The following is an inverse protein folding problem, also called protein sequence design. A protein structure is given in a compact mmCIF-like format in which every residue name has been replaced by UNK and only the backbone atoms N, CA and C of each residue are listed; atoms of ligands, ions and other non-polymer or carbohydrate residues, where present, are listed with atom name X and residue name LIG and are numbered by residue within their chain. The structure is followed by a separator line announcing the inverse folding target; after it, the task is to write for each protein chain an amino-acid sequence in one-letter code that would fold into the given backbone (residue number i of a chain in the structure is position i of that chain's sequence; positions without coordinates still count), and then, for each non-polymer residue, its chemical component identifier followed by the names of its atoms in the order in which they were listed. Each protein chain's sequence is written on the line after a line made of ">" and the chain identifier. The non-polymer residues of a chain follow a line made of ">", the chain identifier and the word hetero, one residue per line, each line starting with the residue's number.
data_IF_591490707709
#
_entry.id   IF_591490707709
#
_cell.length_a   1.000
_cell.length_b   1.000
_cell.length_c   1.000
_cell.angle_alpha   90.00
_cell.angle_beta   90.00
_cell.angle_gamma   90.00
#
_symmetry.space_group_name_H-M   'P 1'
#
loop_
_entity.id
_entity.type
_entity.pdbx_description
1 polymer ?
#
# COMPACT_ATOMS: atom_id res chain seq x y z
N UNK A 1 -6.60 -28.12 -5.82
CA UNK A 1 -5.08 -28.33 -5.29
C UNK A 1 -4.43 -27.14 -4.59
N UNK A 2 -4.73 -27.37 -3.19
CA UNK A 2 -4.34 -26.26 -1.84
C UNK A 2 -2.95 -26.34 -2.19
N UNK A 3 -2.08 -25.63 -2.91
CA UNK A 3 -0.44 -25.69 -2.80
C UNK A 3 -0.31 -24.56 -1.51
N UNK A 4 -0.30 -24.42 -0.29
CA UNK A 4 0.03 -24.00 1.01
C UNK A 4 1.09 -24.22 1.31
N UNK A 5 2.19 -22.40 1.14
CA UNK A 5 3.55 -22.79 2.02
C UNK A 5 3.64 -23.48 3.15
N UNK A 6 3.30 -24.66 3.35
CA UNK A 6 3.84 -25.34 4.77
C UNK A 6 4.99 -25.40 5.22
N UNK A 7 5.05 -24.60 6.48
CA UNK A 7 5.88 -25.16 7.61
C UNK A 7 5.67 -25.24 8.71
N UNK A 8 5.35 -26.56 9.01
CA UNK A 8 5.36 -27.54 10.30
C UNK A 8 3.72 -27.59 10.27
N UNK A 9 2.91 -27.77 9.58
CA UNK A 9 1.79 -28.74 9.62
C UNK A 9 0.46 -27.68 9.57
N UNK A 10 0.92 -25.91 9.76
CA UNK A 10 0.25 -24.66 9.89
C UNK A 10 0.05 -24.56 8.32
N UNK A 11 -1.20 -23.62 7.55
CA UNK A 11 -0.96 -22.81 6.61
C UNK A 11 -0.38 -21.58 6.62
N UNK A 12 0.48 -21.03 6.15
CA UNK A 12 0.67 -19.79 7.30
C UNK A 12 0.40 -18.57 6.52
N UNK A 13 0.63 -18.75 4.65
CA UNK A 13 -0.47 -17.96 3.51
C UNK A 13 -1.02 -18.76 2.37
N UNK A 14 -2.00 -18.78 2.21
CA UNK A 14 -2.76 -19.70 0.78
C UNK A 14 -2.27 -18.84 -0.49
N UNK A 15 -1.46 -19.71 -1.66
CA UNK A 15 -1.65 -19.40 -3.00
C UNK A 15 -2.46 -18.28 -3.82
N UNK A 16 -3.80 -18.30 -3.04
CA UNK A 16 -5.26 -17.56 -3.51
C UNK A 16 -4.97 -16.47 -2.37
N UNK A 17 -4.85 -16.77 -1.04
CA UNK A 17 -4.09 -15.09 -0.72
C UNK A 17 -3.26 -14.22 -1.52
N UNK A 18 -1.84 -14.76 -1.73
CA UNK A 18 -1.07 -14.09 -2.33
C UNK A 18 -1.92 -13.42 -3.85
N UNK A 19 -2.52 -14.07 -4.67
CA UNK A 19 -2.67 -13.96 -5.68
C UNK A 19 -3.66 -12.96 -5.78
N UNK A 20 -4.42 -12.92 -5.07
CA UNK A 20 -5.38 -11.89 -4.75
C UNK A 20 -4.94 -10.47 -3.82
N UNK A 21 -3.72 -10.95 -2.99
CA UNK A 21 -2.97 -9.72 -2.15
C UNK A 21 -2.14 -8.57 -2.89
N UNK A 22 -0.93 -9.44 -4.15
CA UNK A 22 0.13 -8.69 -4.81
C UNK A 22 -0.79 -7.93 -6.09
N UNK A 23 -1.83 -8.29 -7.12
CA UNK A 23 -2.22 -7.42 -7.76
C UNK A 23 -2.91 -5.88 -6.93
N UNK A 24 -3.66 -6.63 -6.25
CA UNK A 24 -4.29 -5.42 -5.46
C UNK A 24 -3.48 -4.23 -4.63
N UNK A 25 -2.53 -5.25 -4.08
CA UNK A 25 -1.34 -4.71 -3.26
C UNK A 25 -0.24 -3.71 -4.59
N UNK A 26 -0.36 -4.03 -5.11
CA UNK A 26 0.36 -3.20 -6.18
C UNK A 26 -0.40 -2.09 -6.86
N UNK A 27 -1.58 -2.21 -6.91
CA UNK A 27 -2.68 -1.17 -7.74
C UNK A 27 -2.41 -0.06 -7.05
N UNK A 28 -2.72 0.26 -5.05
CA UNK A 28 -2.71 0.13 -4.10
C UNK A 28 -1.50 1.41 -4.35
N UNK A 29 0.05 0.17 -4.52
CA UNK A 29 1.50 1.72 -4.40
C UNK A 29 1.56 2.04 -5.56
N UNK A 30 1.12 1.26 -6.91
CA UNK A 30 1.12 2.32 -7.90
C UNK A 30 0.16 3.67 -8.11
N UNK A 31 -1.26 3.57 -7.40
CA UNK A 31 -1.64 4.47 -7.35
C UNK A 31 -1.34 6.21 -7.04
N UNK A 32 -1.26 7.10 -7.83
CA UNK A 32 -0.73 8.21 -7.28
C UNK A 32 -1.02 8.74 -6.12
N UNK A 33 -0.43 9.57 -5.69
CA UNK A 33 -0.28 9.94 -4.41
C UNK A 33 0.97 10.70 -3.45
N UNK A 34 0.96 11.12 -2.42
CA UNK A 34 1.70 12.62 -2.01
C UNK A 34 3.01 11.75 -1.99
N UNK A 35 2.95 10.67 -1.64
CA UNK A 35 4.89 9.90 -1.32
C UNK A 35 5.50 9.64 -3.05
N UNK A 36 4.65 8.86 -3.99
CA UNK A 36 4.81 8.69 -5.03
C UNK A 36 5.32 10.11 -6.36
N UNK A 37 4.51 11.19 -5.52
CA UNK A 37 4.91 12.08 -6.53
C UNK A 37 5.89 12.91 -5.87
N UNK A 38 6.44 12.58 -4.46
CA UNK A 38 7.73 12.96 -4.25
C UNK A 38 8.75 12.24 -4.47
N UNK A 39 9.06 10.98 -4.98
CA UNK A 39 9.83 10.28 -5.19
C UNK A 39 10.00 10.39 -6.59
N UNK A 40 9.35 10.92 -7.42
CA UNK A 40 9.22 11.36 -9.68
C UNK A 40 9.96 13.07 -9.00
N UNK A 41 9.33 13.82 -8.13
CA UNK A 41 10.11 14.83 -7.99
C UNK A 41 11.58 14.89 -7.33
N UNK A 42 11.62 14.01 -6.72
CA UNK A 42 13.02 13.71 -5.95
C UNK A 42 14.01 13.15 -7.00
N UNK A 43 13.52 12.54 -8.11
CA UNK A 43 13.92 11.75 -8.89
C UNK A 43 14.57 12.87 -10.06
N UNK A 44 13.92 13.71 -10.71
CA UNK A 44 14.02 15.02 -11.33
C UNK A 44 14.99 15.64 -11.06
N UNK A 45 14.71 15.86 -9.56
CA UNK A 45 15.85 17.10 -8.48
C UNK A 45 17.35 16.42 -8.98
N UNK A 46 17.52 15.23 -7.78
CA UNK A 46 18.92 14.80 -7.55
C UNK A 46 18.92 13.60 -8.02
N UNK A 47 18.67 13.26 -8.70
CA UNK A 47 18.62 11.86 -9.92
C UNK A 47 18.08 10.82 -9.56
N UNK A 48 17.95 9.62 -10.19
CA UNK A 48 17.14 8.10 -9.40
C UNK A 48 17.77 7.91 -8.60
N UNK A 49 18.95 7.48 -8.57
CA UNK A 49 19.55 7.30 -7.20
C UNK A 49 19.34 7.61 -5.90
N UNK A 50 19.42 8.77 -6.18
CA UNK A 50 19.20 9.66 -5.00
C UNK A 50 17.95 9.28 -4.45
N UNK A 51 16.93 9.57 -5.25
CA UNK A 51 15.42 8.91 -5.16
C UNK A 51 14.95 7.94 -4.45
N UNK A 52 15.40 6.54 -5.28
CA UNK A 52 15.45 5.36 -4.71
C UNK A 52 16.22 5.33 -3.23
N UNK A 53 17.05 5.58 -2.84
CA UNK A 53 17.28 5.80 -1.32
C UNK A 53 16.62 6.73 -0.37
N UNK A 54 16.60 7.53 -1.09
CA UNK A 54 15.31 8.33 -0.19
C UNK A 54 14.06 7.69 -0.06
N UNK A 55 13.74 6.81 -0.63
CA UNK A 55 12.46 6.42 -0.52
C UNK A 55 12.61 5.00 1.06
N UNK A 56 13.72 4.82 0.96
CA UNK A 56 14.09 4.00 2.11
C UNK A 56 13.71 4.73 3.52
N UNK A 57 13.80 5.49 3.50
CA UNK A 57 12.48 6.58 4.67
C UNK A 57 11.58 6.43 4.36
N UNK A 58 10.70 6.09 3.68
CA UNK A 58 9.74 5.59 3.55
C UNK A 58 9.28 4.27 3.73
N UNK A 59 9.93 2.78 3.42
CA UNK A 59 9.96 1.60 3.89
C UNK A 59 10.60 1.70 5.38
N UNK A 60 11.50 2.24 5.79
CA UNK A 60 11.30 2.52 7.13
C UNK A 60 9.71 2.89 7.66
N UNK A 61 9.28 3.47 7.72
CA UNK A 61 8.05 4.14 8.11
C UNK A 61 6.94 3.20 7.72
N UNK A 62 6.82 2.14 6.95
CA UNK A 62 5.96 1.54 6.49
C UNK A 62 6.22 -0.01 7.29
N UNK A 63 7.58 -0.04 7.83
CA UNK A 63 7.77 -0.81 8.59
C UNK A 63 7.20 -0.95 9.80
N UNK A 64 7.60 0.10 10.55
CA UNK A 64 6.73 0.53 11.66
C UNK A 64 5.38 0.29 11.56
N UNK A 65 4.54 0.65 10.65
CA UNK A 65 2.97 0.65 10.62
C UNK A 65 2.84 -0.81 10.81
N UNK A 66 3.26 -2.05 9.90
CA UNK A 66 3.33 -2.98 9.58
C UNK A 66 3.40 -3.50 11.45
N UNK A 67 4.17 -3.15 11.84
CA UNK A 67 4.80 -3.57 13.03
C UNK A 67 3.29 -3.27 13.95
N UNK A 68 3.30 -2.02 14.14
CA UNK A 68 1.96 -1.75 14.65
C UNK A 68 0.45 -2.35 14.62
N UNK A 69 0.18 -2.42 13.17
CA UNK A 69 -0.84 -3.13 12.78
C UNK A 69 -0.76 -4.93 13.12
N UNK A 70 0.25 -5.47 13.29
CA UNK A 70 0.56 -6.88 13.32
C UNK A 70 0.40 -6.73 14.76
N UNK A 71 0.78 -5.77 16.16
CA UNK A 71 0.51 -5.96 17.00
C UNK A 71 -0.73 -5.94 17.78
N UNK A 72 -1.34 -4.69 16.74
CA UNK A 72 -3.04 -4.29 17.38
C UNK A 72 -3.49 -5.16 16.55
N UNK A 73 -3.66 -6.08 15.46
CA UNK A 73 -4.82 -6.56 15.47
C UNK A 73 -4.33 -8.02 16.02
N UNK A 74 -2.93 -8.90 16.34
CA UNK A 74 -3.59 -10.05 16.98
C UNK A 74 -3.62 -9.65 18.86
N UNK A 75 -4.01 -8.29 19.13
CA UNK A 75 -4.27 -7.86 20.74
C UNK A 75 -5.85 -8.30 20.56
N UNK A 76 -6.63 -7.36 19.67
CA UNK A 76 -7.94 -7.56 19.06
C UNK A 76 -8.43 -9.34 19.04
N UNK A 77 -7.96 -9.48 17.60
CA UNK A 77 -8.27 -11.34 18.00
C UNK A 77 -8.47 -12.46 18.87
N UNK A 78 -7.26 -11.42 19.77
CA UNK A 78 -7.42 -12.61 21.07
C UNK A 78 -8.69 -11.94 22.18
N UNK A 79 -9.26 -10.76 21.78
CA UNK A 79 -9.62 -9.90 22.52
C UNK A 79 -11.33 -10.45 22.39
N UNK A 80 -11.37 -9.96 20.92
CA UNK A 80 -12.81 -9.69 20.43
C UNK A 80 -13.40 -10.40 19.05
N UNK A 81 -14.22 -11.34 18.61
CA UNK A 81 -14.61 -11.99 17.78
C UNK A 81 -15.59 -10.61 16.99
N UNK A 82 -16.61 -10.07 18.17
CA UNK A 82 -16.88 -8.89 16.91
C UNK A 82 -16.31 -7.55 17.06
N UNK A 83 -15.21 -7.23 17.42
CA UNK A 83 -14.49 -6.20 16.86
C UNK A 83 -13.45 -6.54 15.98
N UNK A 84 -13.13 -8.08 15.57
CA UNK A 84 -12.28 -8.40 14.53
C UNK A 84 -13.63 -8.32 13.32
N UNK A 85 -14.94 -8.67 13.34
CA UNK A 85 -15.71 -8.43 12.41
C UNK A 85 -16.14 -6.71 12.15
N UNK A 86 -16.06 -5.83 13.17
CA UNK A 86 -16.17 -4.51 12.78
C UNK A 86 -15.04 -3.51 11.99
N UNK A 87 -13.90 -4.39 12.37
CA UNK A 87 -12.57 -3.88 11.67
C UNK A 87 -12.68 -4.70 10.50
N UNK A 88 -13.21 -5.62 10.10
CA UNK A 88 -13.43 -6.11 8.74
C UNK A 88 -14.38 -5.58 8.21
N UNK A 89 -15.27 -5.26 8.28
CA UNK A 89 -16.46 -4.53 7.51
C UNK A 89 -15.90 -3.47 7.37
N UNK A 90 -15.26 -2.50 8.39
CA UNK A 90 -14.85 -1.06 8.24
C UNK A 90 -13.83 -1.11 7.22
N UNK A 91 -12.90 -1.86 7.26
CA UNK A 91 -11.66 -2.24 6.33
C UNK A 91 -12.49 -2.32 4.65
N UNK A 92 -13.21 -3.35 4.50
CA UNK A 92 -14.17 -3.64 3.38
C UNK A 92 -14.77 -2.30 2.94
N UNK A 93 -15.80 -1.64 3.66
CA UNK A 93 -16.14 -0.43 2.99
C UNK A 93 -15.15 1.10 2.81
N UNK A 94 -14.20 0.48 3.39
CA UNK A 94 -13.01 1.69 2.73
C UNK A 94 -12.48 1.60 1.73
N UNK A 95 -11.87 -0.08 1.38
CA UNK A 95 -11.74 -0.23 0.18
C UNK A 95 -12.50 0.40 -0.95
N UNK A 96 -14.20 0.05 -0.71
CA UNK A 96 -15.16 0.36 -1.98
C UNK A 96 -14.58 2.05 -1.89
N UNK A 97 -15.11 2.73 -0.67
CA UNK A 97 -14.80 3.99 -0.43
C UNK A 97 -13.12 4.75 -1.14
N UNK A 98 -12.56 4.22 -1.44
CA UNK A 98 -10.81 4.20 -1.91
C UNK A 98 -11.20 4.10 -3.28
N UNK A 99 -11.74 3.09 -3.75
CA UNK A 99 -11.94 2.84 -5.29
C UNK A 99 -12.98 3.87 -5.53
N UNK A 100 -14.21 4.46 -5.04
CA UNK A 100 -15.18 5.30 -5.53
C UNK A 100 -13.88 6.60 -5.36
N UNK A 101 -13.65 7.27 -4.79
CA UNK A 101 -12.51 8.20 -5.09
C UNK A 101 -11.69 8.07 -5.76
N UNK A 102 -10.80 7.21 -6.18
CA UNK A 102 -9.93 6.73 -7.54
C UNK A 102 -10.67 6.78 -8.58
N UNK A 103 -12.02 6.34 -8.62
CA UNK A 103 -12.52 7.03 -10.03
C UNK A 103 -13.69 8.25 -10.04
N UNK A 104 -13.35 8.59 -9.09
CA UNK A 104 -13.84 10.20 -8.98
C UNK A 104 -12.89 11.38 -9.04
N UNK A 105 -11.57 10.33 -8.90
CA UNK A 105 -10.44 12.14 -8.85
C UNK A 105 -10.19 12.62 -9.92
N UNK A 106 -10.24 14.05 -9.54
CA UNK A 106 -9.84 15.20 -10.30
C UNK A 106 -8.67 15.26 -10.79
N UNK A 107 -7.75 15.84 -11.56
CA UNK A 107 -6.58 15.89 -11.54
C UNK A 107 -5.92 17.60 -10.95
N UNK A 108 -5.97 17.60 -9.96
CA UNK A 108 -5.18 18.63 -9.28
C UNK A 108 -3.28 18.66 -9.04
N UNK A 109 -2.74 19.13 -9.84
CA UNK A 109 -1.09 19.46 -9.66
C UNK A 109 -1.00 20.05 -8.46
N UNK A 110 -0.19 18.73 -7.93
CA UNK A 110 0.90 19.24 -6.67
C UNK A 110 2.09 19.99 -6.70
N UNK A 111 2.18 21.28 -5.76
CA UNK A 111 2.49 22.28 -5.89
C UNK A 111 4.34 22.31 -5.91
N UNK A 112 5.22 23.70 -5.99
CA UNK A 112 6.07 23.82 -6.05
C UNK A 112 6.79 24.27 -4.64
N UNK A 113 7.80 23.40 -4.43
CA UNK A 113 9.36 23.43 -3.33
C UNK A 113 10.02 23.76 -3.58
N UNK A 114 11.07 24.87 -2.43
CA UNK A 114 11.90 25.90 -2.60
C UNK A 114 13.46 24.97 -3.02
N UNK A 115 14.09 25.74 -3.66
CA UNK A 115 15.49 25.72 -4.45
C UNK A 115 16.71 25.32 -3.60
N UNK A 116 16.68 25.01 -1.95
CA UNK A 116 17.62 24.59 -1.48
C UNK A 116 18.14 22.86 -1.67
N UNK A 117 19.48 22.85 -2.11
CA UNK A 117 19.93 21.34 -2.19
C UNK A 117 19.95 20.68 -0.93
N UNK A 118 18.75 19.82 -0.78
CA UNK A 118 18.53 18.74 0.34
C UNK A 118 20.38 17.53 0.69
N UNK A 119 20.22 17.09 1.76
CA UNK A 119 20.89 16.22 1.90
C UNK A 119 19.69 14.91 1.93
N UNK A 120 21.01 13.61 1.40
CA UNK A 120 19.95 12.77 1.46
C UNK A 120 19.33 12.03 2.25
N UNK A 121 20.01 12.19 3.80
CA UNK A 121 19.21 11.89 5.22
C UNK A 121 17.82 13.12 5.47
N UNK A 122 18.26 14.53 4.97
CA UNK A 122 17.01 15.30 5.04
C UNK A 122 15.66 14.98 3.71
N UNK A 123 16.16 13.95 2.82
CA UNK A 123 15.03 13.80 1.86
C UNK A 123 14.41 12.73 2.39
N UNK A 124 15.56 11.41 2.88
CA UNK A 124 14.68 10.50 3.81
C UNK A 124 13.89 10.33 4.80
N UNK A 125 14.36 11.52 5.66
CA UNK A 125 13.64 12.08 6.33
C UNK A 125 12.13 13.07 6.36
N UNK A 126 12.15 13.42 4.78
CA UNK A 126 10.92 13.90 4.50
C UNK A 126 10.38 12.72 3.85
N UNK A 127 10.66 11.33 3.02
CA UNK A 127 9.81 10.84 2.53
C UNK A 127 9.02 9.91 3.86
N UNK A 128 9.87 8.93 5.05
CA UNK A 128 9.44 9.33 6.53
C UNK A 128 8.35 9.80 6.94
N UNK A 129 8.21 11.00 7.12
CA UNK A 129 7.19 11.69 7.79
C UNK A 129 6.10 12.04 6.50
N UNK A 130 6.51 12.06 5.69
CA UNK A 130 5.32 12.70 4.76
C UNK A 130 4.23 10.74 4.30
N UNK A 131 5.13 9.40 4.88
CA UNK A 131 4.53 7.83 4.74
C UNK A 131 3.61 8.17 5.56
N UNK A 132 4.26 8.58 7.61
CA UNK A 132 3.60 8.29 8.27
C UNK A 132 2.37 9.24 8.14
N UNK A 133 2.60 10.67 8.10
CA UNK A 133 1.50 11.32 7.79
C UNK A 133 0.58 11.02 6.81
N UNK A 134 0.67 9.75 5.83
CA UNK A 134 0.13 9.87 4.59
C UNK A 134 -1.22 8.99 4.92
N UNK A 135 -2.47 9.60 4.81
CA UNK A 135 -3.95 8.72 5.36
C UNK A 135 -4.38 7.36 4.50
N UNK A 136 -3.61 7.60 2.85
CA UNK A 136 -3.83 6.25 2.20
C UNK A 136 -2.80 5.50 3.26
N UNK A 137 -1.98 5.45 3.63
CA UNK A 137 -0.71 4.31 3.85
C UNK A 137 -1.08 4.11 5.62
N UNK A 138 -1.95 4.87 6.20
CA UNK A 138 -2.46 4.55 7.68
C UNK A 138 -3.29 3.56 7.46
N UNK A 139 -4.39 3.77 6.00
CA UNK A 139 -5.31 2.84 6.16
C UNK A 139 -5.16 1.69 5.25
N UNK A 140 -4.20 1.67 4.47
CA UNK A 140 -3.60 0.09 3.72
C UNK A 140 -3.20 -0.74 4.87
N UNK A 141 -2.55 0.19 6.39
CA UNK A 141 -2.27 -1.01 6.75
C UNK A 141 -3.29 -1.55 8.31
N UNK A 142 -4.07 -0.32 8.15
CA UNK A 142 -4.91 -0.48 9.46
C UNK A 142 -5.87 -1.00 8.93
N UNK A 143 -6.56 -1.52 7.89
CA UNK A 143 -7.79 -1.54 6.72
C UNK A 143 -7.24 -2.49 6.08
N UNK A 144 -6.50 -2.48 5.05
CA UNK A 144 -6.25 -3.46 3.35
C UNK A 144 -5.37 -4.68 3.97
N UNK A 145 -4.43 -4.39 4.86
CA UNK A 145 -3.30 -5.54 4.74
C UNK A 145 -3.89 -6.63 5.59
N UNK A 146 -4.65 -5.98 6.82
CA UNK A 146 -5.80 -7.25 7.78
C UNK A 146 -6.36 -7.79 7.34
N UNK A 147 -6.82 -7.61 6.02
CA UNK A 147 -8.15 -8.61 5.18
C UNK A 147 -7.56 -9.71 4.46
N UNK A 148 -6.13 -9.90 4.28
CA UNK A 148 -5.44 -11.00 4.25
C UNK A 148 -4.89 -11.71 4.85
N UNK A 149 -5.08 -11.89 6.16
CA UNK A 149 -4.59 -12.20 7.77
C UNK A 149 -5.42 -13.12 8.09
N UNK A 150 -5.26 -14.94 8.11
CA UNK A 150 -6.17 -15.49 8.71
C UNK A 150 -5.94 -15.50 10.69
N UNK A 151 -6.74 -15.09 11.03
CA UNK A 151 -6.92 -15.30 12.77
C UNK A 151 -6.96 -16.49 13.31
N UNK A 152 -7.06 -17.68 12.33
CA UNK A 152 -7.07 -18.75 13.15
C UNK A 152 -5.60 -19.54 12.73
N UNK A 153 -4.78 -18.45 11.88
CA UNK A 153 -3.02 -19.08 11.60
C UNK A 153 -2.19 -18.46 12.72
N UNK A 154 -0.99 -18.53 12.36
CA UNK A 154 0.34 -17.26 13.08
C UNK A 154 -0.14 -16.11 12.49
N UNK A 155 -0.61 -15.10 13.17
CA UNK A 155 -0.76 -14.22 12.45
C UNK A 155 0.61 -13.15 12.30
N UNK A 156 1.17 -13.50 13.15
CA UNK A 156 2.70 -12.34 13.16
C UNK A 156 3.27 -12.90 12.32
N UNK A 157 3.32 -14.00 11.62
CA UNK A 157 3.90 -14.57 10.66
C UNK A 157 3.65 -14.51 9.18
N UNK A 158 2.08 -14.36 9.38
CA UNK A 158 1.28 -13.71 8.05
C UNK A 158 1.56 -12.39 7.67
N UNK A 159 1.73 -11.39 8.64
CA UNK A 159 1.87 -9.95 8.64
C UNK A 159 4.03 -10.20 8.05
N UNK A 160 4.45 -10.65 8.80
CA UNK A 160 5.96 -10.88 8.41
C UNK A 160 5.88 -11.00 6.74
N UNK A 161 5.07 -12.28 6.19
CA UNK A 161 5.38 -12.77 5.03
C UNK A 161 4.26 -11.05 3.78
N UNK A 162 3.14 -11.12 4.03
CA UNK A 162 2.37 -10.02 3.30
C UNK A 162 3.13 -8.49 3.81
N UNK A 163 3.87 -8.30 4.52
CA UNK A 163 4.54 -6.68 5.02
C UNK A 163 5.79 -6.80 4.03
N UNK A 164 6.59 -8.18 4.04
CA UNK A 164 7.89 -8.56 3.14
C UNK A 164 7.06 -7.92 1.67
N UNK A 165 6.05 -8.59 1.02
CA UNK A 165 5.37 -8.51 -0.11
C UNK A 165 4.94 -7.18 -0.74
N UNK A 166 4.66 -6.66 0.80
CA UNK A 166 4.13 -5.08 0.62
C UNK A 166 5.27 -4.18 0.32
N UNK A 167 6.06 -4.61 1.05
CA UNK A 167 7.96 -3.65 0.93
C UNK A 167 8.60 -3.84 -0.42
N UNK A 168 8.33 -5.02 -0.67
CA UNK A 168 9.47 -5.20 -2.16
C UNK A 168 8.24 -4.51 -3.53
N UNK A 169 6.88 -4.82 -3.51
CA UNK A 169 6.06 -4.17 -4.13
C UNK A 169 6.05 -2.38 -4.44
N UNK A 170 6.40 -2.20 -3.09
CA UNK A 170 6.44 -0.10 -2.78
C UNK A 170 7.54 -0.08 -3.33
N UNK A 171 9.15 -0.88 -2.84
CA UNK A 171 10.27 -0.48 -3.57
C UNK A 171 10.31 -0.40 -4.97
N UNK A 172 9.57 -1.30 -5.79
CA UNK A 172 8.83 -1.02 -6.87
C UNK A 172 8.64 -0.21 -7.55
N UNK A 173 7.34 0.55 -6.66
CA UNK A 173 6.83 1.72 -7.00
C UNK A 173 7.82 3.02 -7.14
N UNK A 174 8.35 2.68 -5.82
CA UNK A 174 9.29 4.08 -5.82
C UNK A 174 10.48 4.15 -6.80
N UNK A 175 10.83 2.78 -7.43
CA UNK A 175 11.31 3.01 -8.60
C UNK A 175 11.13 3.32 -9.59
N UNK A 176 9.69 2.55 -10.30
CA UNK A 176 8.70 3.05 -11.12
C UNK A 176 8.74 4.56 -11.23
N UNK A 177 8.39 5.25 -10.48
CA UNK A 177 8.19 6.70 -10.15
C UNK A 177 9.19 7.48 -10.36
N UNK A 178 10.11 6.86 -9.82
CA UNK A 178 11.60 7.44 -10.03
C UNK A 178 12.31 7.60 -11.20
N UNK A 179 12.04 5.98 -12.01
CA UNK A 179 12.77 6.04 -13.52
C UNK A 179 11.70 6.98 -14.86
N UNK A 180 10.53 6.16 -14.40
CA UNK A 180 9.50 6.72 -15.66
C UNK A 180 8.94 8.16 -15.26
N UNK A 181 9.83 8.70 -13.61
CA UNK A 181 9.11 10.28 -13.85
C UNK A 181 8.40 11.34 -14.82
N UNK A 182 9.90 11.39 -15.62
CA UNK A 182 9.68 12.51 -16.92
C UNK A 182 8.40 11.80 -17.74
N UNK A 183 8.30 10.44 -18.48
CA UNK A 183 7.23 9.62 -19.01
C UNK A 183 5.78 9.78 -18.07
N UNK A 184 6.14 9.04 -16.98
CA UNK A 184 4.79 9.31 -16.42
C UNK A 184 4.04 10.73 -15.86
N UNK A 185 5.15 11.62 -15.72
CA UNK A 185 4.74 13.02 -15.72
C UNK A 185 3.73 13.32 -16.75
N UNK A 186 4.27 12.73 -18.30
CA UNK A 186 3.54 13.42 -19.52
C UNK A 186 2.31 12.37 -19.54
N UNK A 187 2.30 10.96 -19.18
CA UNK A 187 1.19 10.38 -19.29
C UNK A 187 0.26 10.76 -18.31
N UNK A 188 0.76 10.92 -17.14
CA UNK A 188 -0.81 11.19 -15.95
C UNK A 188 -0.74 13.02 -16.40
N UNK A 189 -0.14 13.53 -17.15
CA UNK A 189 -0.59 14.87 -17.43
C UNK A 189 -1.99 14.95 -18.48
N UNK A 190 -2.20 14.21 -19.18
CA UNK A 190 -3.07 13.86 -20.41
C UNK A 190 -4.49 13.25 -19.24
N UNK A 191 -5.57 13.61 -19.09
CA UNK A 191 -6.62 13.42 -17.96
C UNK A 191 -6.96 12.28 -18.84
N UNK A 192 -7.10 12.02 -19.79
CA UNK A 192 -7.63 10.47 -20.01
C UNK A 192 -6.60 9.17 -19.77
N UNK A 193 -5.27 9.64 -19.53
CA UNK A 193 -4.70 8.42 -19.45
C UNK A 193 -4.54 8.19 -17.57
N UNK A 194 -4.54 9.32 -16.81
CA UNK A 194 -5.21 9.24 -15.42
C UNK A 194 -6.20 9.14 -15.14
N UNK A 195 -7.32 9.23 -15.80
CA UNK A 195 -8.60 8.56 -15.32
C UNK A 195 -8.28 7.02 -15.64
N UNK A 196 -8.51 6.71 -16.56
CA UNK A 196 -8.02 5.32 -17.44
C UNK A 196 -7.31 4.35 -15.91
N UNK A 197 -5.98 5.18 -15.54
CA UNK A 197 -5.30 3.96 -14.77
C UNK A 197 -5.84 4.31 -13.17
N UNK A 198 -6.56 5.49 -13.09
CA UNK A 198 -7.34 5.31 -11.71
C UNK A 198 -8.62 4.44 -11.68
N UNK A 199 -9.51 4.34 -12.52
CA UNK A 199 -10.59 3.65 -12.64
C UNK A 199 -9.80 1.43 -12.61
N UNK A 200 -8.59 1.68 -13.70
CA UNK A 200 -8.09 -0.02 -13.43
C UNK A 200 -7.86 -0.10 -11.81
N UNK A 201 -6.86 0.56 -11.02
CA UNK A 201 -6.95 0.67 -9.86
C UNK A 201 -8.15 0.73 -8.67
N UNK A 202 -8.95 1.65 -9.45
CA UNK A 202 -10.33 1.43 -8.32
C UNK A 202 -11.43 0.19 -8.61
N UNK A 203 -10.95 -0.45 -9.91
CA UNK A 203 -11.65 -1.79 -10.27
C UNK A 203 -11.48 -2.76 -9.29
N UNK A 204 -9.93 -2.78 -9.12
CA UNK A 204 -8.64 -4.26 -8.36
C UNK A 204 -9.39 -3.68 -6.82
N UNK A 205 -9.14 -2.52 -6.51
CA UNK A 205 -9.57 -2.38 -4.91
C UNK A 205 -11.11 -2.47 -4.65
N UNK A 206 -12.10 -2.22 -5.49
CA UNK A 206 -13.60 -2.74 -5.28
C UNK A 206 -13.63 -4.26 -5.60
N UNK A 207 -13.05 -4.79 -6.42
CA UNK A 207 -12.88 -5.88 -6.48
C UNK A 207 -12.36 -7.03 -5.13
N UNK A 208 -11.26 -6.44 -4.90
CA UNK A 208 -11.28 -6.70 -3.37
C UNK A 208 -11.87 -6.69 -2.19
N UNK A 209 -12.55 -5.18 -2.12
CA UNK A 209 -13.49 -4.78 -0.67
C UNK A 209 -14.53 -5.91 -0.96
N UNK A 210 -15.57 -6.07 -2.49
CA UNK A 210 -16.15 -7.15 -2.19
C UNK A 210 -15.89 -8.56 -2.37
N UNK A 211 -15.02 -8.64 -2.30
CA UNK A 211 -14.39 -10.34 -2.12
C UNK A 211 -14.59 -10.52 -0.76
N UNK A 212 -13.50 -9.55 0.23
CA UNK A 212 -13.45 -9.65 1.42
C UNK A 212 -14.73 -9.24 2.22
N UNK A 213 -15.94 -8.62 1.74
CA UNK A 213 -17.41 -8.72 2.46
C UNK A 213 -17.79 -9.71 2.45
N UNK A 214 -17.74 -9.95 1.23
CA UNK A 214 -18.74 -11.64 0.55
C UNK A 214 -17.59 -13.44 1.46
N UNK A 215 -16.27 -12.90 2.01
CA UNK A 215 -15.48 -14.28 2.43
C UNK A 215 -16.23 -14.63 3.75
N UNK A 216 -16.40 -15.57 3.78
CA UNK A 216 -16.92 -16.49 5.00
C UNK A 216 -15.68 -16.70 5.68
N UNK A 217 -16.04 -16.76 7.07
CA UNK A 217 -15.16 -17.63 7.89
C UNK A 217 -15.38 -19.10 7.60
N UNK A 218 -15.09 -19.78 7.14
CA UNK A 218 -14.99 -21.68 7.66
C UNK A 218 -14.27 -21.49 8.63
#
# INVERSE_FOLDING_TARGET
>A
MRSALVLKGESVVTLMTILLFVPACFALNMAPGPNNLLSMANAKRYGIRVACLAGIGRLVAFVVMITLAATGLATVLYTSEKLFLAIKVAGGLYLLWLAFQLWTADSTDGGNESLAGKSLFQLSRQEFFLAAGNPKAILIFTAFLPQFVDPTGSVGLQFLILGVLFLMLEWVAIAGYAFFGKGLRHWFSRPSMRRLFNRICAGLLGSAGVGLLLARRE
#
